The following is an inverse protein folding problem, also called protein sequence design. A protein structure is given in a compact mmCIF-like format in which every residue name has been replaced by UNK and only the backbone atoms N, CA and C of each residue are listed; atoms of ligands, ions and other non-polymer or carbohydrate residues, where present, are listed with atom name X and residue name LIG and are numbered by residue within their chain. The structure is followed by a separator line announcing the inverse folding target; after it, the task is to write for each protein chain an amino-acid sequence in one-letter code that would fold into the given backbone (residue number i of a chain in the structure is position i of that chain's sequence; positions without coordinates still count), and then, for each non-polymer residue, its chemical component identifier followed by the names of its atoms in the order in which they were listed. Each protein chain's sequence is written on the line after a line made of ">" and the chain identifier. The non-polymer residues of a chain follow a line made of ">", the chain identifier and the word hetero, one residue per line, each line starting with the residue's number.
data_IF_579022473212
#
_entry.id   IF_579022473212
#
_cell.length_a   1.000
_cell.length_b   1.000
_cell.length_c   1.000
_cell.angle_alpha   90.00
_cell.angle_beta   90.00
_cell.angle_gamma   90.00
#
_symmetry.space_group_name_H-M   'P 1'
#
loop_
_entity.id
_entity.type
_entity.pdbx_description
1 polymer ?
#
# COMPACT_ATOMS: atom_id res chain seq x y z
N UNK A 1 -17.67 33.90 -5.50
CA UNK A 1 -16.82 32.97 -5.67
C UNK A 1 -16.27 32.55 -4.11
N UNK A 2 -15.94 33.20 -3.75
CA UNK A 2 -15.63 32.66 -1.81
C UNK A 2 -16.66 32.09 -0.89
N UNK A 3 -17.58 32.80 -0.97
CA UNK A 3 -19.11 31.22 -0.63
C UNK A 3 -19.76 30.48 -1.17
N UNK A 4 -19.09 30.56 -2.52
CA UNK A 4 -19.52 29.33 -3.05
C UNK A 4 -18.77 28.27 -3.01
N UNK A 5 -17.31 28.72 -3.03
CA UNK A 5 -16.20 27.86 -2.49
C UNK A 5 -16.24 27.19 -1.09
N UNK A 6 -16.70 27.80 -0.14
CA UNK A 6 -17.46 27.74 1.02
C UNK A 6 -18.52 26.62 0.67
N UNK A 7 -19.27 26.92 0.37
CA UNK A 7 -20.74 25.53 0.37
C UNK A 7 -20.05 24.31 -0.45
N UNK A 8 -19.14 24.63 -1.63
CA UNK A 8 -18.88 23.50 -2.28
C UNK A 8 -17.77 22.49 -1.23
N UNK A 9 -16.79 22.87 -0.25
CA UNK A 9 -16.16 22.45 0.62
C UNK A 9 -17.18 22.07 1.57
N UNK A 10 -18.23 22.34 2.16
CA UNK A 10 -19.26 21.98 3.21
C UNK A 10 -19.92 21.14 2.78
N UNK A 11 -20.20 20.75 1.39
CA UNK A 11 -21.00 19.45 1.01
C UNK A 11 -20.11 18.34 0.96
N UNK A 12 -18.69 18.85 -0.05
CA UNK A 12 -18.14 17.21 0.52
C UNK A 12 -17.44 16.53 1.62
N UNK A 13 -17.74 17.69 2.38
CA UNK A 13 -17.33 17.25 3.94
C UNK A 13 -18.38 16.84 4.76
N UNK A 14 -19.26 17.33 4.21
CA UNK A 14 -20.66 16.47 4.98
C UNK A 14 -21.24 15.11 4.75
N UNK A 15 -19.77 14.25 3.91
CA UNK A 15 -20.06 13.25 4.12
C UNK A 15 -20.10 12.46 5.26
N UNK A 16 -19.54 13.24 6.24
CA UNK A 16 -19.48 12.34 7.72
C UNK A 16 -19.64 13.51 8.87
N UNK A 17 -21.04 12.76 9.56
CA UNK A 17 -21.16 13.60 11.17
C UNK A 17 -20.59 13.02 12.14
N UNK A 18 -19.69 14.36 13.02
CA UNK A 18 -19.37 13.99 14.51
C UNK A 18 -19.42 14.78 15.09
N UNK A 19 -20.22 13.71 16.63
CA UNK A 19 -20.57 14.17 17.36
C UNK A 19 -19.38 14.50 18.66
N UNK A 20 -18.98 15.41 19.07
CA UNK A 20 -17.74 15.32 20.16
C UNK A 20 -18.16 16.43 21.30
N UNK A 21 -18.24 16.40 22.50
CA UNK A 21 -18.32 17.37 23.18
C UNK A 21 -16.43 18.15 23.05
N UNK A 22 -15.55 18.28 22.42
CA UNK A 22 -14.13 18.74 22.59
C UNK A 22 -14.65 19.16 20.91
N UNK A 23 -14.29 20.72 20.98
CA UNK A 23 -14.62 21.32 19.60
C UNK A 23 -13.63 21.15 18.85
N UNK A 24 -12.36 20.89 19.39
CA UNK A 24 -10.67 20.82 18.77
C UNK A 24 -10.75 19.55 18.50
N UNK A 25 -11.76 18.72 18.70
CA UNK A 25 -11.07 17.15 18.38
C UNK A 25 -12.12 17.00 17.03
N UNK A 26 -13.35 18.24 17.15
CA UNK A 26 -14.13 18.39 15.74
C UNK A 26 -13.32 19.51 14.38
N UNK A 27 -12.49 20.32 14.66
CA UNK A 27 -11.68 20.59 14.05
C UNK A 27 -10.24 19.95 13.21
N UNK A 28 -9.73 19.12 14.16
CA UNK A 28 -9.04 17.95 13.98
C UNK A 28 -9.16 17.02 13.14
N UNK A 29 -10.81 16.37 13.38
CA UNK A 29 -11.24 15.69 12.47
C UNK A 29 -11.31 16.12 10.60
N UNK A 30 -12.57 17.41 10.81
CA UNK A 30 -13.11 17.67 9.62
C UNK A 30 -11.25 18.53 8.98
N UNK A 31 -10.38 19.03 9.40
CA UNK A 31 -9.11 19.23 8.93
C UNK A 31 -8.25 18.04 8.31
N UNK A 32 -8.36 16.79 8.90
CA UNK A 32 -7.97 15.61 8.57
C UNK A 32 -8.46 15.46 7.21
N UNK A 33 -10.01 15.33 7.31
CA UNK A 33 -10.88 14.63 6.13
C UNK A 33 -10.69 16.04 4.46
N UNK A 34 -10.40 17.42 5.34
CA UNK A 34 -10.59 18.62 3.88
C UNK A 34 -9.04 17.61 3.59
N UNK A 35 -7.81 17.97 4.41
CA UNK A 35 -6.55 17.13 3.57
C UNK A 35 -6.44 15.87 2.63
N UNK A 36 -7.29 15.12 3.23
CA UNK A 36 -7.29 13.71 2.45
C UNK A 36 -8.23 14.17 1.17
N UNK A 37 -8.96 15.42 0.87
CA UNK A 37 -9.39 15.07 -0.37
C UNK A 37 -9.35 15.65 -1.19
N UNK A 38 -7.58 16.33 -1.17
CA UNK A 38 -6.82 17.54 -1.38
C UNK A 38 -6.09 16.77 -2.61
N UNK A 39 -5.51 15.36 -2.76
CA UNK A 39 -5.07 14.42 -3.54
C UNK A 39 -5.71 13.25 -3.67
N UNK A 40 -5.78 12.35 -5.14
CA UNK A 40 -5.31 13.15 -6.14
C UNK A 40 -6.11 14.00 -6.51
N UNK A 41 -6.12 15.11 -7.70
CA UNK A 41 -6.37 15.85 -8.26
C UNK A 41 -6.68 16.07 -9.67
N UNK A 42 -8.05 16.45 -9.76
CA UNK A 42 -8.68 16.44 -11.35
C UNK A 42 -7.76 17.57 -12.27
N UNK A 43 -7.21 17.08 -13.54
CA UNK A 43 -6.44 17.86 -14.50
C UNK A 43 -7.45 18.25 -15.78
N UNK A 44 -8.88 17.57 -15.50
CA UNK A 44 -9.43 17.68 -16.52
C UNK A 44 -10.38 18.92 -17.06
N UNK A 45 -10.82 19.57 -18.14
CA UNK A 45 -11.79 20.54 -18.34
C UNK A 45 -13.28 20.23 -17.93
N UNK A 46 -13.95 20.75 -18.06
CA UNK A 46 -15.71 20.46 -17.29
C UNK A 46 -16.15 19.77 -18.65
N UNK A 47 -15.40 19.85 -19.77
CA UNK A 47 -15.98 19.70 -20.99
C UNK A 47 -15.70 18.25 -21.81
N UNK A 48 -15.09 17.68 -20.78
CA UNK A 48 -14.11 16.63 -21.09
C UNK A 48 -14.55 15.31 -21.07
N UNK A 49 -15.09 14.32 -21.46
CA UNK A 49 -15.86 13.39 -21.41
C UNK A 49 -15.50 12.27 -20.40
N UNK A 50 -14.50 12.53 -20.06
CA UNK A 50 -14.00 11.63 -18.66
C UNK A 50 -13.16 12.63 -17.95
N UNK A 51 -13.41 12.65 -16.35
CA UNK A 51 -12.70 13.09 -15.42
C UNK A 51 -10.98 12.43 -15.36
N UNK A 52 -10.09 12.91 -15.74
CA UNK A 52 -8.57 12.79 -15.19
C UNK A 52 -8.33 13.68 -13.58
N UNK A 53 -7.54 12.79 -13.48
CA UNK A 53 -6.89 12.76 -12.01
C UNK A 53 -5.26 12.95 -12.42
N UNK A 54 -4.65 13.34 -11.65
CA UNK A 54 -2.95 13.66 -11.55
C UNK A 54 -2.94 13.82 -9.79
N UNK A 55 -1.22 13.82 -9.88
CA UNK A 55 -0.61 13.85 -8.39
C UNK A 55 -1.23 12.16 -7.56
N UNK A 56 -1.18 10.85 -8.01
CA UNK A 56 -1.22 10.00 -7.68
C UNK A 56 0.11 9.83 -7.19
N UNK A 57 -0.01 9.58 -5.58
CA UNK A 57 1.44 8.93 -5.03
C UNK A 57 0.64 7.30 -4.31
N UNK A 58 1.16 6.46 -5.29
CA UNK A 58 -0.11 4.91 -4.54
C UNK A 58 0.65 4.49 -3.44
N UNK A 59 2.05 4.96 -3.14
CA UNK A 59 2.67 4.27 -2.03
C UNK A 59 1.92 4.36 -0.59
N UNK A 60 1.57 6.07 -0.87
CA UNK A 60 1.16 6.80 0.56
C UNK A 60 -0.13 6.30 0.14
N UNK A 61 -1.11 6.51 -0.78
CA UNK A 61 -2.36 6.65 -0.99
C UNK A 61 -3.29 5.47 -0.89
N UNK A 62 -2.63 4.37 -1.36
CA UNK A 62 -3.15 2.82 -1.26
C UNK A 62 -3.39 2.11 0.62
N UNK A 63 -2.65 2.99 1.70
CA UNK A 63 -2.38 2.39 2.92
C UNK A 63 -3.60 2.86 3.64
N UNK A 64 -4.52 3.84 3.01
CA UNK A 64 -5.83 4.62 4.09
C UNK A 64 -6.88 5.17 2.89
N UNK A 65 -6.42 6.30 2.03
CA UNK A 65 -6.52 7.29 1.20
C UNK A 65 -7.76 6.61 0.26
N UNK A 66 -7.48 5.70 -0.48
CA UNK A 66 -8.47 4.95 -1.63
C UNK A 66 -9.21 3.79 -0.64
N UNK A 67 -8.81 3.37 0.12
CA UNK A 67 -9.98 2.94 1.30
C UNK A 67 -11.04 3.73 1.65
N UNK A 68 -10.58 5.01 2.45
CA UNK A 68 -11.52 5.69 2.90
C UNK A 68 -12.20 6.36 1.51
N UNK A 69 -11.76 6.43 0.66
CA UNK A 69 -12.64 7.11 -0.52
C UNK A 69 -13.51 6.35 -0.88
N UNK A 70 -13.26 5.29 -0.97
CA UNK A 70 -14.14 3.85 -1.58
C UNK A 70 -15.63 3.75 -0.27
N UNK A 71 -15.12 4.11 1.04
CA UNK A 71 -16.37 3.98 2.26
C UNK A 71 -16.82 5.38 1.81
N UNK A 72 -16.47 6.60 1.90
CA UNK A 72 -16.92 7.67 1.82
C UNK A 72 -17.17 8.48 0.69
N UNK A 73 -16.75 8.23 -0.49
CA UNK A 73 -17.07 9.05 -1.92
C UNK A 73 -16.59 7.58 -2.50
N UNK A 74 -17.39 6.21 -3.04
CA UNK A 74 -17.54 5.14 -3.75
C UNK A 74 -17.20 5.77 -5.37
N UNK A 75 -17.62 7.46 -5.92
CA UNK A 75 -18.31 7.37 -7.05
C UNK A 75 -16.61 8.08 -7.49
N UNK A 76 -15.90 9.24 -6.46
CA UNK A 76 -14.96 9.60 -6.67
C UNK A 76 -13.77 8.61 -6.81
N UNK A 77 -13.50 7.23 -6.19
CA UNK A 77 -13.08 6.61 -6.22
C UNK A 77 -13.14 5.71 -7.39
N UNK A 78 -14.38 5.66 -8.14
CA UNK A 78 -14.58 4.73 -9.31
C UNK A 78 -14.06 5.60 -10.35
N UNK A 79 -14.33 7.15 -10.10
CA UNK A 79 -13.64 7.90 -11.28
C UNK A 79 -12.20 8.10 -11.07
N UNK A 80 -11.46 7.89 -10.46
CA UNK A 80 -9.97 7.54 -10.12
C UNK A 80 -9.51 6.23 -10.69
N UNK A 81 -10.03 5.42 -10.60
CA UNK A 81 -9.84 4.43 -11.12
C UNK A 81 -10.13 4.30 -12.68
N UNK A 82 -10.74 4.73 -12.67
CA UNK A 82 -11.47 4.91 -14.47
C UNK A 82 -10.10 6.11 -15.47
N UNK A 83 -9.49 6.73 -14.46
CA UNK A 83 -8.55 7.56 -14.90
C UNK A 83 -6.87 6.97 -14.96
N UNK A 84 -7.23 5.97 -14.20
CA UNK A 84 -5.79 4.91 -14.52
C UNK A 84 -6.37 4.29 -15.81
N UNK A 85 -7.54 3.40 -15.46
CA UNK A 85 -7.30 2.57 -16.78
C UNK A 85 -7.51 3.36 -18.29
N UNK A 86 -8.10 4.13 -18.59
CA UNK A 86 -8.07 5.05 -19.38
C UNK A 86 -6.71 5.49 -20.11
N UNK A 87 -6.32 5.57 -19.44
CA UNK A 87 -4.59 6.19 -19.58
C UNK A 87 -3.71 4.63 -19.82
N UNK A 88 -3.63 3.81 -18.87
CA UNK A 88 -3.37 2.57 -19.28
C UNK A 88 -3.75 2.19 -21.03
N UNK A 89 -4.99 2.25 -20.77
CA UNK A 89 -5.76 1.60 -22.68
C UNK A 89 -4.87 3.01 -23.83
N UNK A 90 -4.83 3.95 -23.46
CA UNK A 90 -3.54 4.83 -24.55
C UNK A 90 -2.19 4.84 -24.10
N UNK A 91 -2.00 3.36 -23.93
CA UNK A 91 -0.57 3.42 -23.88
C UNK A 91 0.24 3.88 -23.10
N UNK A 92 -0.27 4.71 -21.60
CA UNK A 92 0.22 5.73 -21.02
C UNK A 92 0.53 4.53 -19.49
N UNK A 93 1.95 4.27 -18.96
CA UNK A 93 2.53 3.37 -18.06
C UNK A 93 1.76 4.09 -16.73
N UNK A 94 0.88 2.74 -16.18
CA UNK A 94 0.30 3.05 -14.83
C UNK A 94 1.86 3.48 -14.25
N UNK A 95 1.48 4.91 -12.70
CA UNK A 95 2.06 5.56 -11.80
C UNK A 95 2.43 4.68 -11.10
N UNK A 96 3.44 4.30 -10.82
CA UNK A 96 4.73 4.30 -10.04
C UNK A 96 4.96 4.82 -8.71
N UNK A 97 6.03 6.11 -8.96
CA UNK A 97 6.28 6.53 -7.97
C UNK A 97 7.74 6.51 -8.01
N UNK A 98 8.30 7.64 -7.30
CA UNK A 98 9.84 6.85 -6.97
C UNK A 98 10.10 6.23 -5.57
N UNK A 99 8.83 5.26 -4.71
CA UNK A 99 9.24 4.46 -3.67
C UNK A 99 9.22 3.03 -4.07
N UNK A 100 8.91 2.59 -3.35
CA UNK A 100 8.90 1.01 -2.97
C UNK A 100 7.85 0.36 -3.36
N UNK A 101 7.30 -0.91 -4.07
CA UNK A 101 6.76 -1.41 -4.85
C UNK A 101 5.59 -0.94 -5.89
N UNK A 102 4.74 -1.35 -6.18
CA UNK A 102 3.60 -1.30 -7.24
C UNK A 102 2.16 -1.26 -6.85
N UNK A 103 2.23 -0.43 -6.13
CA UNK A 103 0.96 0.17 -5.20
C UNK A 103 -0.37 0.35 -6.05
N UNK A 104 -0.17 0.29 -7.19
CA UNK A 104 -1.41 0.69 -8.01
C UNK A 104 -2.44 -0.54 -8.14
N UNK A 105 -1.51 -2.09 -7.95
CA UNK A 105 -1.90 -3.05 -7.71
C UNK A 105 -3.16 -3.08 -6.74
N UNK A 106 -2.59 -3.07 -5.66
CA UNK A 106 -3.63 -2.43 -4.26
C UNK A 106 -5.44 -1.55 -4.49
N UNK A 107 -4.70 -0.54 -4.88
CA UNK A 107 -5.91 -0.35 -5.25
C UNK A 107 -7.14 -0.21 -5.97
N UNK A 108 -6.54 -1.40 -7.65
CA UNK A 108 -7.30 -1.90 -8.26
C UNK A 108 -7.96 -2.99 -7.51
N UNK A 109 -7.17 -3.78 -7.00
CA UNK A 109 -7.71 -5.01 -6.41
C UNK A 109 -8.73 -4.44 -5.19
N UNK A 110 -8.81 -3.50 -4.35
CA UNK A 110 -9.37 -2.96 -3.55
C UNK A 110 -10.52 -2.22 -4.00
N UNK A 111 -10.88 -1.64 -5.41
CA UNK A 111 -12.20 -1.40 -6.08
C UNK A 111 -12.53 -2.19 -6.54
N UNK A 112 -11.89 -3.68 -7.42
CA UNK A 112 -12.41 -4.79 -7.33
C UNK A 112 -13.37 -5.63 -6.52
N UNK A 113 -12.62 -5.47 -5.37
CA UNK A 113 -13.68 -6.12 -4.53
C UNK A 113 -14.75 -5.39 -3.34
N UNK A 114 -14.64 -4.02 -3.41
CA UNK A 114 -15.76 -2.94 -3.06
C UNK A 114 -16.73 -2.53 -4.52
N UNK A 115 -16.35 -3.24 -5.15
CA UNK A 115 -17.22 -2.85 -6.50
C UNK A 115 -17.16 -1.03 -6.58
N UNK A 116 -16.05 -0.74 -6.20
CA UNK A 116 -15.80 0.80 -6.94
C UNK A 116 -15.05 0.97 -8.00
N UNK A 117 -15.56 0.49 -9.24
CA UNK A 117 -15.41 0.38 -10.40
C UNK A 117 -16.15 -0.35 -11.17
N UNK A 118 -16.61 0.31 -12.73
CA UNK A 118 -17.18 -0.04 -13.41
C UNK A 118 -16.34 -1.02 -14.71
N UNK A 119 -15.18 -0.99 -14.47
CA UNK A 119 -14.04 -2.06 -15.23
C UNK A 119 -13.80 -3.61 -14.98
N UNK A 120 -14.35 -4.12 -15.93
CA UNK A 120 -14.29 -5.91 -16.07
C UNK A 120 -12.68 -6.58 -15.29
N UNK A 121 -12.72 -6.94 -14.25
CA UNK A 121 -11.39 -7.66 -13.36
C UNK A 121 -10.70 -8.45 -14.49
N UNK A 122 -10.46 -8.76 -15.67
CA UNK A 122 -9.79 -9.35 -16.27
C UNK A 122 -8.77 -8.22 -16.68
N UNK A 123 -9.76 -6.87 -17.06
CA UNK A 123 -8.85 -5.86 -17.77
C UNK A 123 -8.02 -4.98 -16.62
N UNK A 124 -8.37 -4.98 -15.35
CA UNK A 124 -7.70 -4.31 -13.96
C UNK A 124 -6.46 -5.46 -13.88
N UNK A 125 -6.67 -6.98 -13.66
CA UNK A 125 -5.61 -7.53 -13.67
C UNK A 125 -4.28 -8.03 -14.56
N UNK A 126 -4.67 -7.15 -16.01
CA UNK A 126 -3.96 -7.07 -17.15
C UNK A 126 -3.47 -5.94 -17.06
N UNK A 127 -3.94 -4.82 -16.64
CA UNK A 127 -3.04 -3.26 -16.15
C UNK A 127 -2.25 -3.95 -15.07
N UNK A 128 -2.73 -4.25 -13.76
CA UNK A 128 -1.60 -4.45 -13.06
C UNK A 128 -0.43 -5.74 -13.36
N UNK A 129 -0.93 -6.70 -14.17
CA UNK A 129 0.16 -7.71 -14.72
C UNK A 129 1.20 -6.88 -15.67
N UNK A 130 0.86 -6.15 -16.34
CA UNK A 130 1.85 -5.08 -17.40
C UNK A 130 2.52 -4.31 -16.95
N UNK A 131 2.15 -3.62 -15.26
CA UNK A 131 3.03 -2.82 -14.66
C UNK A 131 3.90 -3.43 -14.24
N UNK A 132 3.56 -4.24 -13.37
CA UNK A 132 4.67 -5.66 -12.34
C UNK A 132 5.52 -6.21 -13.53
N UNK A 133 5.58 -6.77 -14.99
CA UNK A 133 6.24 -6.49 -16.16
C UNK A 133 6.67 -6.24 -16.50
N UNK A 134 6.25 -4.40 -16.70
CA UNK A 134 7.25 -3.64 -17.41
C UNK A 134 8.70 -3.16 -16.51
N UNK A 135 8.96 -3.77 -15.12
CA UNK A 135 9.84 -3.53 -14.27
C UNK A 135 11.25 -4.84 -14.25
N UNK A 136 10.72 -5.90 -15.19
CA UNK A 136 11.33 -6.65 -15.36
C UNK A 136 12.99 -6.78 -15.69
N UNK A 137 13.45 -5.06 -16.40
CA UNK A 137 14.48 -4.97 -16.62
C UNK A 137 15.52 -4.19 -14.89
N UNK A 138 14.54 -4.44 -14.28
CA UNK A 138 15.06 -3.56 -13.23
C UNK A 138 16.30 -4.92 -12.22
N UNK A 139 17.56 -4.26 -11.72
CA UNK A 139 18.60 -5.27 -10.60
C UNK A 139 17.46 -6.07 -9.70
N UNK A 140 16.73 -4.83 -8.97
CA UNK A 140 16.03 -5.66 -7.99
C UNK A 140 15.02 -6.25 -8.06
N UNK A 141 13.77 -6.33 -9.22
CA UNK A 141 12.86 -7.29 -9.20
C UNK A 141 13.59 -9.12 -10.61
N UNK A 142 14.77 -8.58 -10.25
CA UNK A 142 15.40 -9.77 -11.58
C UNK A 142 15.79 -10.76 -9.96
N UNK A 143 16.62 -10.18 -8.93
CA UNK A 143 16.92 -10.37 -7.41
C UNK A 143 15.59 -11.03 -6.62
N UNK A 144 14.72 -10.20 -6.83
CA UNK A 144 13.47 -10.71 -5.86
C UNK A 144 12.97 -12.17 -7.04
N UNK A 145 13.05 -12.35 -8.42
CA UNK A 145 12.78 -13.13 -8.89
C UNK A 145 13.14 -14.60 -8.94
N UNK A 146 14.71 -14.58 -8.98
CA UNK A 146 15.88 -15.52 -8.49
C UNK A 146 15.91 -16.25 -7.38
N UNK A 147 16.05 -15.16 -6.38
CA UNK A 147 16.24 -15.66 -4.87
C UNK A 147 14.94 -15.51 -3.71
N UNK A 148 14.00 -15.16 -4.41
CA UNK A 148 12.71 -14.64 -3.87
C UNK A 148 12.98 -13.64 -2.71
N UNK A 149 13.84 -12.52 -2.86
CA UNK A 149 14.35 -11.61 -1.77
C UNK A 149 15.28 -10.35 -2.85
N UNK A 150 15.58 -9.17 -2.48
CA UNK A 150 16.01 -8.35 -3.00
C UNK A 150 17.19 -8.40 -1.99
N UNK A 151 18.39 -8.38 -2.76
CA UNK A 151 19.54 -8.29 -2.59
C UNK A 151 20.41 -7.23 -1.71
N UNK A 152 21.38 -7.48 -0.63
CA UNK A 152 21.31 -5.76 0.29
C UNK A 152 22.38 -4.91 -0.41
N UNK A 153 23.05 -5.34 -1.75
CA UNK A 153 23.98 -4.77 -2.52
C UNK A 153 22.12 -3.58 -2.95
N UNK A 154 21.36 -3.87 -2.81
CA UNK A 154 20.29 -2.32 -2.98
C UNK A 154 19.46 -1.87 -1.94
N UNK A 155 19.70 -0.80 -1.98
CA UNK A 155 18.87 0.30 -1.12
C UNK A 155 17.65 -0.28 -0.66
N UNK A 156 17.26 0.22 0.62
CA UNK A 156 15.63 -0.51 0.60
C UNK A 156 15.37 -1.70 0.40
N UNK A 157 16.12 -2.70 0.11
CA UNK A 157 16.17 -3.93 -0.03
C UNK A 157 14.93 -4.64 0.84
N UNK A 158 14.76 -4.45 2.11
CA UNK A 158 13.93 -4.98 2.98
C UNK A 158 12.65 -4.35 2.46
N UNK A 159 12.34 -3.36 2.66
CA UNK A 159 11.34 -2.52 2.00
C UNK A 159 10.93 -3.11 0.13
N UNK A 160 11.35 -3.08 -0.80
CA UNK A 160 10.88 -3.40 -1.61
C UNK A 160 10.55 -5.19 -1.83
N UNK A 161 11.40 -5.89 -0.99
CA UNK A 161 11.20 -7.17 -0.56
C UNK A 161 9.65 -7.25 -0.09
N UNK A 162 9.23 -6.84 0.54
CA UNK A 162 8.62 -6.80 1.59
C UNK A 162 6.90 -6.36 0.65
N UNK A 163 7.06 -5.19 -0.22
CA UNK A 163 5.80 -4.67 -0.83
C UNK A 163 5.74 -5.14 -2.10
N UNK A 164 6.74 -6.06 -2.48
CA UNK A 164 6.75 -6.65 -3.68
C UNK A 164 5.93 -8.42 -3.78
N UNK A 165 5.85 -8.91 -2.11
CA UNK A 165 5.53 -9.70 -1.86
C UNK A 165 4.02 -9.61 -1.34
N UNK A 166 3.40 -8.21 -1.04
CA UNK A 166 2.37 -7.54 -0.82
C UNK A 166 1.80 -7.49 -2.32
N UNK A 167 2.37 -7.17 -2.93
CA UNK A 167 1.90 -6.63 -4.59
C UNK A 167 1.38 -8.19 -5.46
N UNK A 168 2.47 -9.35 -4.86
CA UNK A 168 1.96 -10.50 -5.69
C UNK A 168 0.91 -10.58 -4.93
N UNK A 169 0.51 -11.02 -3.71
CA UNK A 169 -0.60 -10.92 -3.07
C UNK A 169 -1.55 -10.60 -3.73
N UNK A 170 -1.43 -9.21 -3.70
CA UNK A 170 -2.69 -8.81 -4.91
C UNK A 170 -2.89 -8.82 -6.31
N UNK A 171 -1.91 -9.78 -7.06
CA UNK A 171 -1.92 -9.69 -7.80
C UNK A 171 -2.76 -11.33 -8.26
N UNK A 172 -2.62 -11.80 -7.17
CA UNK A 172 -2.65 -13.35 -6.86
C UNK A 172 -4.16 -13.45 -6.56
N UNK A 173 -4.64 -12.53 -5.86
CA UNK A 173 -6.37 -12.05 -5.83
C UNK A 173 -7.10 -11.67 -7.12
N UNK A 174 -6.37 -10.74 -7.64
CA UNK A 174 -6.56 -10.49 -8.76
C UNK A 174 -6.95 -11.61 -10.26
N UNK A 175 -5.55 -11.94 -10.01
CA UNK A 175 -5.66 -13.32 -10.93
C UNK A 175 -6.80 -14.76 -10.90
N UNK A 176 -7.47 -14.93 -9.61
CA UNK A 176 -8.42 -15.36 -9.04
C UNK A 176 -9.95 -15.37 -9.59
N UNK A 177 -9.79 -13.73 -9.30
CA UNK A 177 -11.02 -12.87 -9.79
C UNK A 177 -10.98 -13.16 -11.61
N UNK A 178 -10.23 -12.81 -11.63
CA UNK A 178 -10.08 -12.93 -13.26
C UNK A 178 -10.30 -14.18 -14.37
N UNK A 179 -10.72 -15.66 -13.12
CA UNK A 179 -9.94 -16.93 -13.62
C UNK A 179 -9.03 -17.04 -13.93
N UNK A 180 -7.91 -16.45 -13.71
CA UNK A 180 -5.77 -17.27 -14.30
C UNK A 180 -5.70 -17.59 -13.25
N UNK A 181 -5.75 -19.28 -13.02
CA UNK A 181 -5.63 -19.82 -12.10
C UNK A 181 -3.63 -19.96 -12.17
N UNK A 182 -3.37 -20.16 -13.18
CA UNK A 182 -1.68 -20.57 -12.94
C UNK A 182 -1.22 -19.14 -12.72
N UNK A 183 -1.37 -17.90 -12.67
CA UNK A 183 -1.17 -16.67 -12.20
C UNK A 183 -1.19 -16.65 -11.26
N UNK A 184 -2.77 -16.69 -10.54
CA UNK A 184 -2.80 -17.03 -9.48
C UNK A 184 -1.87 -17.93 -8.02
N UNK A 185 -1.62 -18.68 -8.89
CA UNK A 185 -1.04 -19.42 -8.13
C UNK A 185 0.53 -19.13 -8.21
N UNK A 186 1.22 -18.82 -8.63
CA UNK A 186 2.31 -18.21 -9.54
C UNK A 186 2.95 -17.07 -7.98
N UNK A 187 1.63 -16.02 -8.14
CA UNK A 187 1.71 -14.83 -7.59
C UNK A 187 1.23 -15.44 -6.08
N UNK A 188 0.73 -16.25 -5.74
CA UNK A 188 0.49 -16.80 -3.91
C UNK A 188 1.78 -16.95 -3.72
N UNK A 189 2.68 -18.17 -4.33
CA UNK A 189 3.69 -18.46 -3.90
C UNK A 189 4.62 -17.57 -3.79
N UNK A 190 4.93 -16.61 -4.88
CA UNK A 190 5.89 -15.40 -4.43
C UNK A 190 5.50 -14.22 -3.05
N UNK A 191 4.35 -14.28 -2.65
CA UNK A 191 3.45 -13.31 -1.85
C UNK A 191 4.33 -13.83 -0.27
N UNK A 192 4.91 -14.91 -0.01
CA UNK A 192 5.62 -15.50 0.79
C UNK A 192 6.87 -14.81 1.15
N UNK A 193 7.31 -13.99 0.10
CA UNK A 193 8.93 -13.78 -0.06
C UNK A 193 9.50 -12.67 0.81
N UNK A 194 8.79 -12.21 1.90
CA UNK A 194 9.41 -11.41 3.01
C UNK A 194 9.38 -12.18 4.20
N UNK A 195 9.33 -13.64 3.79
CA UNK A 195 9.77 -15.08 5.07
C UNK A 195 11.29 -15.15 4.92
N UNK A 196 11.93 -14.47 3.48
CA UNK A 196 13.31 -14.67 3.51
C UNK A 196 14.29 -13.77 3.97
N UNK A 197 13.57 -12.72 4.55
CA UNK A 197 13.93 -11.71 4.90
C UNK A 197 14.00 -11.86 6.84
N UNK A 198 13.06 -12.81 7.19
CA UNK A 198 12.98 -13.16 8.62
C UNK A 198 14.17 -13.40 9.63
N UNK A 199 15.29 -13.04 10.22
CA UNK A 199 16.64 -13.41 10.79
C UNK A 199 15.36 -14.16 12.24
N UNK A 200 15.79 -15.28 12.38
CA UNK A 200 15.00 -15.87 13.53
C UNK A 200 15.42 -16.16 14.78
N UNK A 201 16.81 -15.57 14.61
CA UNK A 201 17.69 -15.33 16.32
C UNK A 201 16.84 -13.63 16.65
N UNK A 202 16.71 -12.85 16.03
CA UNK A 202 16.42 -11.52 16.45
C UNK A 202 14.95 -11.42 16.08
N UNK A 203 14.37 -11.69 15.41
CA UNK A 203 12.76 -11.87 14.86
C UNK A 203 13.10 -10.68 13.99
N UNK A 204 13.82 -9.95 13.64
CA UNK A 204 13.54 -9.24 12.59
C UNK A 204 13.26 -9.34 11.28
N UNK A 205 12.41 -8.12 10.44
CA UNK A 205 13.02 -8.16 8.93
C UNK A 205 14.59 -8.23 8.54
N UNK A 206 15.68 -8.15 8.39
CA UNK A 206 16.93 -7.79 8.07
C UNK A 206 17.06 -7.71 6.75
N UNK A 207 17.93 -7.00 5.63
CA UNK A 207 18.80 -6.90 4.71
C UNK A 207 19.54 -7.80 4.87
N UNK A 208 19.63 -8.75 3.41
CA UNK A 208 20.64 -9.92 3.22
C UNK A 208 21.11 -10.00 2.38
N UNK A 209 22.07 -10.59 2.18
CA UNK A 209 23.33 -11.12 1.12
C UNK A 209 22.56 -12.33 0.95
N UNK A 210 22.86 -13.46 -0.24
CA UNK A 210 22.53 -14.81 -0.31
C UNK A 210 22.86 -15.68 0.71
N UNK A 211 23.37 -15.33 1.32
CA UNK A 211 24.10 -16.24 2.66
C UNK A 211 23.63 -15.86 4.06
N UNK A 212 23.83 -14.57 4.16
CA UNK A 212 24.23 -13.70 5.53
C UNK A 212 23.12 -12.37 6.04
N UNK A 213 22.55 -12.74 6.53
CA UNK A 213 21.47 -11.51 7.24
C UNK A 213 22.53 -10.24 7.44
N UNK A 214 22.31 -9.12 7.27
CA UNK A 214 23.65 -7.81 7.61
C UNK A 214 22.65 -7.05 8.64
N UNK A 215 22.79 -7.80 10.05
CA UNK A 215 22.17 -7.50 11.06
C UNK A 215 22.82 -5.67 12.03
N UNK A 216 24.14 -5.03 10.81
CA UNK A 216 24.19 -4.13 11.43
C UNK A 216 24.19 -2.85 10.34
N UNK A 217 23.32 -2.90 9.35
CA UNK A 217 23.06 -2.04 7.79
C UNK A 217 22.22 -1.13 8.20
N UNK A 218 21.88 -1.01 9.51
CA UNK A 218 21.14 0.84 9.94
C UNK A 218 19.97 0.75 9.16
N UNK A 219 19.28 1.96 8.52
CA UNK A 219 18.71 2.73 8.08
C UNK A 219 18.38 2.18 5.85
N UNK A 220 19.89 1.66 5.49
CA UNK A 220 19.34 1.59 4.66
C UNK A 220 19.01 0.41 3.76
N UNK A 221 18.85 -0.19 4.37
CA UNK A 221 17.80 -1.49 3.88
C UNK A 221 16.51 -1.30 4.18
N UNK A 222 15.28 -0.01 4.29
CA UNK A 222 14.63 0.31 4.78
C UNK A 222 14.24 1.57 4.06
N UNK A 223 13.03 1.60 3.59
CA UNK A 223 12.39 2.93 2.84
C UNK A 223 11.59 3.75 3.74
N UNK A 224 12.09 5.64 4.02
CA UNK A 224 12.01 5.93 5.19
C UNK A 224 11.20 5.38 6.55
N UNK A 225 11.96 4.33 6.92
CA UNK A 225 11.36 3.46 8.20
C UNK A 225 13.02 2.96 8.77
N UNK A 226 12.48 1.76 9.65
CA UNK A 226 13.88 1.49 10.61
C UNK A 226 13.50 0.01 11.01
N UNK A 227 14.08 -0.96 10.63
CA UNK A 227 13.75 -2.50 11.29
C UNK A 227 12.65 -2.55 12.20
N UNK A 228 12.26 -2.14 13.16
CA UNK A 228 11.30 -2.03 14.32
C UNK A 228 9.74 -2.10 13.12
N UNK A 229 9.62 -0.53 12.34
CA UNK A 229 8.70 -0.61 11.55
C UNK A 229 8.46 -1.45 10.42
N UNK A 230 9.24 -1.87 9.80
CA UNK A 230 9.48 -2.61 8.30
C UNK A 230 9.12 -4.20 9.12
N UNK A 231 9.46 -4.57 9.99
CA UNK A 231 9.20 -5.62 10.40
C UNK A 231 8.08 -6.23 10.52
N UNK A 232 7.11 -5.49 11.05
CA UNK A 232 5.85 -5.96 10.84
C UNK A 232 4.86 -5.64 9.96
N UNK A 233 5.87 -5.05 8.55
CA UNK A 233 4.58 -4.97 7.16
C UNK A 233 4.85 -6.30 6.28
N UNK A 234 3.85 -7.43 6.82
CA UNK A 234 3.12 -8.46 6.21
C UNK A 234 1.47 -8.56 6.56
N UNK A 235 0.34 -7.24 5.73
CA UNK A 235 -0.69 -6.79 5.54
C UNK A 235 -1.55 -7.86 5.37
N UNK A 236 -1.05 -8.39 4.11
CA UNK A 236 -1.94 -9.59 3.76
C UNK A 236 -1.43 -11.35 4.41
N UNK A 237 -0.34 -11.11 5.42
CA UNK A 237 -0.37 -12.25 6.80
C UNK A 237 -0.06 -12.15 7.43
N UNK A 238 -0.52 -11.07 8.19
CA UNK A 238 -0.57 -10.98 9.86
C UNK A 238 -0.30 -12.06 10.47
N UNK A 239 -1.16 -13.11 10.14
CA UNK A 239 -1.30 -14.64 11.14
C UNK A 239 0.01 -15.28 11.22
N UNK A 240 0.61 -15.43 10.04
CA UNK A 240 1.81 -16.08 9.32
C UNK A 240 3.11 -15.49 10.26
N UNK A 241 3.25 -14.32 9.97
CA UNK A 241 4.21 -13.37 10.31
C UNK A 241 4.14 -13.37 12.14
N UNK A 242 3.26 -13.34 12.85
CA UNK A 242 2.99 -13.88 14.62
C UNK A 242 3.38 -14.99 14.78
N UNK A 243 3.22 -15.99 14.02
CA UNK A 243 3.26 -17.19 14.16
C UNK A 243 5.08 -17.59 14.13
N UNK A 244 5.84 -16.76 12.80
CA UNK A 244 7.17 -16.94 13.01
C UNK A 244 8.01 -16.04 13.41
N UNK A 245 7.63 -14.95 14.51
CA UNK A 245 7.97 -14.23 15.64
C UNK A 245 7.66 -15.03 16.96
N UNK A 246 7.14 -16.09 16.71
CA UNK A 246 7.07 -16.56 18.10
C UNK A 246 5.34 -16.98 18.68
N UNK A 247 4.93 -16.72 18.43
CA UNK A 247 3.50 -16.70 18.85
C UNK A 247 2.97 -14.86 19.04
N UNK A 248 1.45 -15.00 19.27
CA UNK A 248 0.60 -14.16 19.78
C UNK A 248 1.79 -13.17 20.90
N UNK A 249 1.87 -13.65 22.32
CA UNK A 249 2.66 -13.54 23.53
C UNK A 249 3.50 -12.47 22.88
N UNK A 250 4.50 -13.17 22.21
CA UNK A 250 6.20 -12.82 21.72
C UNK A 250 5.76 -11.54 20.54
N UNK A 251 5.00 -11.73 19.57
CA UNK A 251 4.09 -10.54 18.91
C UNK A 251 3.90 -8.81 19.44
N UNK A 252 2.66 -9.66 20.66
CA UNK A 252 2.08 -8.41 21.47
C UNK A 252 3.59 -7.39 22.56
N UNK A 253 4.50 -8.82 22.97
CA UNK A 253 5.70 -7.92 23.68
C UNK A 253 6.40 -7.20 22.69
N UNK A 254 6.95 -7.52 21.46
CA UNK A 254 7.75 -6.92 20.29
C UNK A 254 6.76 -5.39 19.76
N UNK A 255 5.43 -5.70 19.47
CA UNK A 255 4.97 -4.37 19.53
C UNK A 255 4.59 -3.25 20.60
N UNK A 256 4.48 -3.84 22.18
CA UNK A 256 5.08 -3.17 23.13
C UNK A 256 6.30 -2.42 23.32
N UNK A 257 7.48 -3.37 23.06
CA UNK A 257 8.93 -2.80 23.13
C UNK A 257 9.11 -1.98 22.07
N UNK A 258 8.60 -2.10 21.01
CA UNK A 258 8.55 -0.63 20.18
C UNK A 258 8.12 0.46 20.28
N UNK A 259 7.01 0.94 20.76
CA UNK A 259 6.18 1.73 21.34
C UNK A 259 7.03 2.16 22.48
N UNK A 260 7.15 1.63 23.25
CA UNK A 260 8.07 1.71 24.73
C UNK A 260 9.52 2.49 24.06
N UNK A 261 10.38 1.74 23.28
CA UNK A 261 11.55 2.10 22.65
C UNK A 261 11.17 3.47 21.88
N UNK A 262 10.24 4.09 21.49
CA UNK A 262 10.39 4.79 20.84
C UNK A 262 10.58 4.88 18.96
N UNK A 263 10.18 3.53 19.01
CA UNK A 263 11.40 3.17 17.41
C UNK A 263 9.70 2.83 16.28
N UNK A 264 9.05 3.46 16.59
CA UNK A 264 7.70 3.83 15.96
C UNK A 264 6.96 5.38 16.14
N UNK A 265 7.63 6.10 15.58
CA UNK A 265 6.42 7.57 15.33
C UNK A 265 6.04 7.56 14.10
N UNK A 266 4.48 8.25 14.44
CA UNK A 266 3.73 7.89 13.79
C UNK A 266 3.54 9.90 13.29
N UNK A 267 5.11 9.91 12.00
CA UNK A 267 5.06 11.05 11.51
C UNK A 267 5.68 10.93 10.24
N UNK A 268 5.35 9.15 9.30
CA UNK A 268 4.78 8.86 8.09
C UNK A 268 4.42 7.85 7.96
N UNK A 269 4.19 7.06 6.88
CA UNK A 269 3.13 6.32 6.08
C UNK A 269 3.40 5.28 6.73
N UNK A 270 4.81 3.96 6.54
CA UNK A 270 5.13 2.91 7.04
C UNK A 270 4.15 2.25 8.22
N UNK A 271 4.19 3.74 8.74
CA UNK A 271 3.94 2.89 10.51
C UNK A 271 2.05 3.22 10.42
N UNK A 272 1.32 3.41 9.98
CA UNK A 272 -0.19 3.60 9.97
C UNK A 272 -1.23 2.47 9.86
N UNK A 273 -0.38 1.27 10.11
CA UNK A 273 -1.33 -0.33 10.43
C UNK A 273 -0.89 -0.85 11.65
N UNK A 274 0.12 0.10 12.34
CA UNK A 274 0.59 -0.40 13.38
C UNK A 274 -0.15 -0.35 15.09
N UNK A 275 -1.47 0.26 15.09
CA UNK A 275 -1.95 0.35 16.47
C UNK A 275 -3.11 -0.57 16.11
N UNK A 276 -3.42 -0.86 14.89
CA UNK A 276 -4.55 -2.53 14.50
C UNK A 276 -3.68 -3.75 14.38
N UNK A 277 -2.46 -3.28 14.66
CA UNK A 277 -1.86 -5.09 14.71
C UNK A 277 -2.07 -5.75 16.32
N UNK A 278 -2.76 -4.77 17.11
CA UNK A 278 -2.45 -5.06 18.54
C UNK A 278 -4.48 -5.60 18.91
N UNK A 279 -4.81 -5.96 17.52
CA UNK A 279 -6.26 -6.70 17.14
C UNK A 279 -5.93 -8.05 17.05
N UNK A 280 -4.83 -8.14 16.71
CA UNK A 280 -4.46 -10.09 16.13
C UNK A 280 -3.42 -10.65 17.20
N UNK A 281 -3.07 -9.51 18.17
CA UNK A 281 -2.22 -10.11 19.56
C UNK A 281 -2.67 -10.17 20.69
#
# INVERSE_FOLDING_TARGET
>A
MRQQVYACWNKELDCVSVETACTDDKVKFYTALYHSFLFPYIVSDIDDECVKYAGFSPWDTFRSLHPLLSLLKPERQRQMVASLMHDYRAGTALPKGPMSGFHIIPILLDAAVKETTDWDVKQLFEASLALWRSYRSNSFLNDYLENGFVDASQERSVSITSELAYNDWCLARLAVLAGQPDEAQLHAIRSFSYRNLLDTETGFLLPRNKDTFLKSAGELGYQESNKWTASFFAPHNVNDLINRIGGKEAFATRLQAAKKKKKIVFDNEPVFHYPYLFIWA
#
